data_IF_487033636403
#
_entry.id   IF_487033636403
#
_cell.length_a   1.000
_cell.length_b   1.000
_cell.length_c   1.000
_cell.angle_alpha   90.00
_cell.angle_beta   90.00
_cell.angle_gamma   90.00
#
_symmetry.space_group_name_H-M   'P 1'
#
loop_
_entity.id
_entity.type
_entity.pdbx_description
1 polymer ?
#
# COMPACT_ATOMS: atom_id res chain seq x y z
N UNK A 1 27.89 -16.84 6.53
CA UNK A 1 26.26 -16.63 6.45
C UNK A 1 25.77 -17.76 6.50
N UNK A 2 25.58 -18.79 7.37
CA UNK A 2 24.98 -20.43 7.16
C UNK A 2 23.88 -20.30 8.43
N UNK A 3 22.58 -20.74 7.80
CA UNK A 3 21.35 -21.03 8.32
C UNK A 3 20.37 -20.06 9.07
N UNK A 4 20.29 -19.25 9.07
CA UNK A 4 19.91 -17.83 9.44
C UNK A 4 18.51 -18.09 8.42
N UNK A 5 18.00 -19.06 8.07
CA UNK A 5 17.03 -18.54 7.37
C UNK A 5 15.90 -19.66 7.63
N UNK A 6 16.02 -20.12 9.06
CA UNK A 6 15.02 -20.78 9.86
C UNK A 6 13.74 -20.30 10.55
N UNK A 7 13.00 -19.53 9.20
CA UNK A 7 12.06 -18.31 9.64
C UNK A 7 10.19 -18.78 10.16
N UNK A 8 10.25 -20.27 9.69
CA UNK A 8 9.24 -21.26 9.68
C UNK A 8 9.80 -22.82 10.31
N UNK A 9 9.50 -22.83 11.57
CA UNK A 9 9.30 -24.43 12.16
C UNK A 9 8.26 -24.70 12.28
N UNK A 10 7.97 -25.98 11.59
CA UNK A 10 6.58 -26.94 11.82
C UNK A 10 6.67 -26.91 13.14
N UNK A 11 6.17 -26.85 14.23
CA UNK A 11 5.71 -27.44 15.17
C UNK A 11 4.49 -28.43 14.63
N UNK A 12 4.73 -29.50 15.74
CA UNK A 12 4.58 -31.10 15.64
C UNK A 12 2.66 -31.36 15.40
N UNK A 13 2.49 -30.10 16.07
CA UNK A 13 0.64 -29.92 16.66
C UNK A 13 0.21 -28.65 15.73
N UNK A 14 0.56 -27.68 14.91
CA UNK A 14 -0.20 -25.99 14.69
C UNK A 14 0.10 -25.83 13.99
N UNK A 15 1.20 -26.25 12.96
CA UNK A 15 1.42 -25.11 12.26
C UNK A 15 2.60 -24.20 11.64
N UNK A 16 2.98 -23.77 11.12
CA UNK A 16 4.37 -22.46 10.86
C UNK A 16 4.39 -21.37 11.64
N UNK A 17 4.88 -21.92 12.68
CA UNK A 17 4.97 -20.33 13.72
C UNK A 17 6.29 -19.50 13.94
N UNK A 18 6.35 -18.39 13.38
CA UNK A 18 7.69 -17.99 13.21
C UNK A 18 8.08 -18.16 15.34
N UNK A 19 9.13 -18.16 15.36
CA UNK A 19 9.57 -18.60 17.03
C UNK A 19 10.54 -17.25 17.71
N UNK A 20 9.57 -16.60 18.36
CA UNK A 20 10.16 -15.25 18.73
C UNK A 20 11.30 -15.13 19.68
N UNK A 21 11.19 -16.57 20.65
CA UNK A 21 12.16 -16.64 21.80
C UNK A 21 13.56 -17.18 21.13
N UNK A 22 13.47 -17.87 20.18
CA UNK A 22 15.08 -18.44 19.64
C UNK A 22 15.54 -17.19 18.90
N UNK A 23 14.69 -16.65 18.06
CA UNK A 23 15.48 -16.03 17.27
C UNK A 23 15.76 -14.31 18.34
N UNK A 24 15.09 -14.01 19.51
CA UNK A 24 15.68 -13.03 20.45
C UNK A 24 17.00 -13.39 21.54
N UNK A 25 16.90 -14.68 21.44
CA UNK A 25 17.81 -15.50 22.27
C UNK A 25 19.10 -15.30 21.24
N UNK A 26 19.22 -15.86 19.76
CA UNK A 26 20.35 -15.74 18.64
C UNK A 26 20.81 -14.41 18.90
N UNK A 27 20.14 -13.30 19.54
CA UNK A 27 20.57 -11.45 19.55
C UNK A 27 21.29 -11.43 21.46
N UNK A 28 21.60 -12.33 22.23
CA UNK A 28 21.22 -12.00 23.39
C UNK A 28 20.35 -11.32 24.33
N UNK A 29 19.18 -11.10 23.70
CA UNK A 29 18.32 -10.34 24.12
C UNK A 29 17.59 -11.38 25.38
N UNK A 30 17.65 -11.04 26.63
CA UNK A 30 16.45 -11.55 27.34
C UNK A 30 15.08 -10.86 27.54
N UNK A 31 14.12 -11.89 26.95
CA UNK A 31 12.84 -11.28 26.83
C UNK A 31 12.42 -11.52 28.28
N UNK A 32 13.17 -12.22 29.35
CA UNK A 32 12.24 -12.40 30.13
C UNK A 32 12.69 -10.89 31.38
N UNK A 33 13.41 -10.59 30.90
CA UNK A 33 14.03 -9.01 31.35
C UNK A 33 13.17 -7.86 30.95
N UNK A 34 13.37 -8.07 29.37
CA UNK A 34 12.79 -7.39 28.44
C UNK A 34 11.18 -6.80 28.61
N UNK A 35 10.35 -7.78 28.96
CA UNK A 35 9.44 -7.79 28.93
C UNK A 35 8.56 -7.27 30.53
N UNK A 36 9.49 -7.67 31.38
CA UNK A 36 9.22 -7.04 33.04
C UNK A 36 8.61 -5.72 33.14
N UNK A 37 7.57 -5.80 33.50
CA UNK A 37 6.90 -4.44 33.85
C UNK A 37 7.16 -4.05 34.98
N UNK A 38 7.25 -2.68 35.54
CA UNK A 38 8.09 -2.09 36.84
C UNK A 38 6.81 -0.91 37.07
N UNK A 39 6.08 -1.24 38.31
CA UNK A 39 5.17 0.49 38.32
C UNK A 39 5.58 0.58 39.74
N UNK A 40 4.57 2.47 39.87
CA UNK A 40 5.58 2.94 40.95
C UNK A 40 3.79 2.70 41.98
N UNK A 41 4.37 3.46 43.32
CA UNK A 41 3.42 4.06 44.09
C UNK A 41 2.21 4.37 43.52
N UNK A 42 2.31 4.81 42.83
CA UNK A 42 0.73 5.49 42.06
C UNK A 42 -0.01 4.75 41.23
N UNK A 43 0.38 3.47 40.97
CA UNK A 43 0.08 2.37 40.12
C UNK A 43 0.74 2.61 38.35
N UNK A 44 1.39 3.61 38.21
CA UNK A 44 2.11 4.17 37.04
C UNK A 44 3.18 3.40 36.31
N UNK A 45 3.30 3.19 34.87
CA UNK A 45 4.54 2.08 34.45
C UNK A 45 5.50 3.29 34.63
N UNK A 46 6.75 2.45 35.12
CA UNK A 46 8.01 3.38 35.57
C UNK A 46 8.80 3.19 34.52
N UNK A 47 8.56 1.37 34.01
CA UNK A 47 9.78 1.06 33.27
C UNK A 47 9.43 -0.36 32.49
N UNK A 48 9.53 -0.45 31.20
CA UNK A 48 9.74 -1.34 30.40
C UNK A 48 10.26 -2.33 30.29
N UNK A 49 11.30 -3.27 31.02
CA UNK A 49 12.45 -3.83 30.87
C UNK A 49 13.21 -2.67 31.63
N UNK A 50 14.25 -2.12 30.54
CA UNK A 50 15.46 -1.33 30.69
C UNK A 50 15.07 -0.13 30.34
N UNK A 51 13.95 -0.19 29.84
CA UNK A 51 13.54 1.34 29.53
C UNK A 51 12.51 2.13 29.99
N UNK A 52 12.83 3.39 30.69
CA UNK A 52 11.75 4.18 31.28
C UNK A 52 11.21 5.30 30.30
N UNK A 53 10.20 6.05 30.92
CA UNK A 53 9.79 6.88 30.45
C UNK A 53 10.79 7.71 30.12
N UNK A 54 10.41 8.39 28.54
CA UNK A 54 11.18 9.46 27.74
C UNK A 54 12.54 8.41 26.90
N UNK A 55 12.93 7.54 27.34
CA UNK A 55 14.30 6.69 27.01
C UNK A 55 13.85 5.74 25.75
N UNK A 56 11.97 5.90 25.72
CA UNK A 56 12.03 4.78 24.61
C UNK A 56 12.22 5.14 23.27
N UNK A 57 13.62 4.53 22.45
CA UNK A 57 13.83 4.71 21.13
C UNK A 57 12.83 4.32 19.83
N UNK A 58 12.86 5.79 19.75
CA UNK A 58 12.20 6.36 18.16
C UNK A 58 12.27 5.79 17.36
N UNK A 59 11.36 4.94 16.28
CA UNK A 59 11.84 4.37 14.68
C UNK A 59 11.38 4.94 13.97
N UNK A 60 11.96 6.16 13.21
CA UNK A 60 11.73 7.69 12.08
C UNK A 60 11.36 6.51 10.87
N UNK A 61 11.75 5.44 10.76
CA UNK A 61 11.47 4.19 9.46
C UNK A 61 10.33 3.83 9.10
N UNK A 62 9.30 3.58 10.64
CA UNK A 62 8.74 2.97 10.89
C UNK A 62 7.19 3.99 10.62
N UNK A 63 7.38 5.22 12.04
CA UNK A 63 6.41 6.08 12.41
C UNK A 63 6.76 7.47 12.16
N UNK A 64 7.56 7.50 11.16
CA UNK A 64 8.34 8.69 10.90
C UNK A 64 7.47 9.39 10.25
N UNK A 65 7.47 11.25 10.39
CA UNK A 65 6.18 11.80 9.64
C UNK A 65 6.42 11.53 7.93
N UNK A 66 7.54 11.64 7.44
CA UNK A 66 8.05 11.45 6.35
C UNK A 66 7.17 10.03 5.65
N UNK A 67 6.94 8.46 6.62
CA UNK A 67 6.18 7.57 5.80
C UNK A 67 4.45 8.37 6.09
N UNK A 68 4.47 8.82 6.80
CA UNK A 68 2.85 9.87 6.80
C UNK A 68 2.96 10.23 5.70
N UNK A 69 3.78 11.52 5.16
CA UNK A 69 3.75 11.76 4.30
C UNK A 69 3.32 11.61 2.94
N UNK A 70 4.69 10.51 3.15
CA UNK A 70 4.71 9.65 1.22
C UNK A 70 3.20 8.52 1.41
N UNK A 71 2.45 8.46 2.53
CA UNK A 71 1.37 7.78 2.28
C UNK A 71 0.33 8.80 1.63
N UNK A 72 0.46 10.03 1.77
CA UNK A 72 -0.83 11.06 1.04
C UNK A 72 -0.96 10.71 -0.54
N UNK A 73 0.20 10.47 -0.70
CA UNK A 73 0.23 9.85 -2.72
C UNK A 73 -0.50 8.86 -2.64
N UNK A 74 0.00 7.93 -1.85
CA UNK A 74 -1.02 6.61 -1.95
C UNK A 74 -2.63 6.98 -1.70
N UNK A 75 -3.27 8.15 -1.06
CA UNK A 75 -4.67 8.61 -1.25
C UNK A 75 -4.85 9.53 -2.41
N UNK A 76 -3.21 10.20 -3.42
CA UNK A 76 -3.52 10.61 -4.41
C UNK A 76 -4.41 8.97 -5.88
N UNK A 77 -3.63 8.02 -5.47
CA UNK A 77 -4.12 6.58 -6.26
C UNK A 77 -5.81 6.67 -6.33
N UNK A 78 -6.25 6.50 -4.73
CA UNK A 78 -7.48 6.33 -4.34
C UNK A 78 -8.26 7.39 -4.91
N UNK A 79 -8.22 8.75 -4.78
CA UNK A 79 -8.68 10.10 -5.30
C UNK A 79 -9.13 9.86 -6.68
N UNK A 80 -8.03 9.29 -7.43
CA UNK A 80 -7.78 9.29 -8.97
C UNK A 80 -9.01 7.70 -9.26
N UNK A 81 -8.91 6.90 -8.17
CA UNK A 81 -10.37 5.56 -8.59
C UNK A 81 -11.33 5.90 -8.23
N UNK A 82 -11.64 6.87 -7.37
CA UNK A 82 -12.75 7.39 -7.37
C UNK A 82 -13.28 7.98 -8.15
N UNK A 83 -12.58 9.48 -8.60
CA UNK A 83 -13.10 10.24 -9.59
C UNK A 83 -12.97 9.30 -10.73
N UNK A 84 -12.40 8.58 -11.28
CA UNK A 84 -12.43 7.78 -12.87
C UNK A 84 -13.56 7.09 -12.38
N UNK A 85 -13.95 6.24 -11.43
CA UNK A 85 -15.32 5.54 -12.03
C UNK A 85 -16.71 6.47 -11.70
N UNK A 86 -16.87 7.21 -11.07
CA UNK A 86 -17.56 8.13 -10.77
C UNK A 86 -17.67 9.55 -12.25
N UNK A 87 -16.73 9.43 -13.19
CA UNK A 87 -16.69 9.88 -14.31
C UNK A 87 -17.10 8.37 -15.43
N UNK A 88 -16.52 7.38 -15.25
CA UNK A 88 -17.20 6.32 -15.98
C UNK A 88 -18.51 6.15 -16.18
N UNK A 89 -19.10 6.01 -14.66
CA UNK A 89 -20.55 5.67 -14.22
C UNK A 89 -21.41 6.67 -15.19
N UNK A 90 -21.17 8.16 -14.79
CA UNK A 90 -21.77 8.94 -15.36
C UNK A 90 -21.28 9.22 -16.87
N UNK A 91 -20.96 8.66 -17.37
CA UNK A 91 -20.63 9.36 -19.04
C UNK A 91 -21.14 8.22 -19.91
N UNK A 92 -20.93 6.76 -18.92
CA UNK A 92 -21.50 5.41 -19.55
C UNK A 92 -23.95 6.11 -19.56
N UNK A 93 -23.91 6.68 -18.50
CA UNK A 93 -25.38 7.15 -17.87
C UNK A 93 -25.89 8.15 -19.06
N UNK A 94 -25.33 9.19 -19.38
CA UNK A 94 -25.46 10.23 -19.97
C UNK A 94 -25.69 9.96 -21.80
N UNK A 95 -24.79 9.41 -22.26
CA UNK A 95 -24.48 9.28 -23.89
C UNK A 95 -23.92 7.86 -23.97
N UNK A 96 -24.49 7.31 -24.88
CA UNK A 96 -23.94 5.81 -25.51
C UNK A 96 -22.52 6.28 -26.39
N UNK A 97 -22.15 7.33 -26.87
CA UNK A 97 -20.96 7.70 -27.51
C UNK A 97 -20.26 8.88 -27.28
N UNK A 98 -20.35 9.06 -25.67
CA UNK A 98 -19.41 10.10 -25.10
C UNK A 98 -17.99 9.38 -25.09
N UNK A 99 -17.04 9.79 -25.91
CA UNK A 99 -15.58 9.64 -26.02
C UNK A 99 -14.62 9.83 -24.30
N UNK A 100 -15.71 9.91 -23.56
CA UNK A 100 -15.15 9.87 -21.85
C UNK A 100 -14.87 8.70 -21.54
N UNK A 101 -15.52 7.93 -21.81
CA UNK A 101 -15.68 6.78 -21.60
C UNK A 101 -14.32 5.98 -21.56
N UNK A 102 -13.55 6.01 -22.60
CA UNK A 102 -12.46 5.77 -23.27
C UNK A 102 -10.81 6.31 -22.59
N UNK A 103 -11.02 6.83 -21.16
CA UNK A 103 -9.91 7.14 -20.28
C UNK A 103 -9.40 5.88 -19.55
N UNK A 104 -9.33 4.50 -19.99
CA UNK A 104 -8.60 3.31 -19.41
C UNK A 104 -8.44 2.55 -20.79
N UNK A 105 -9.69 2.63 -21.59
CA UNK A 105 -9.45 1.68 -23.03
C UNK A 105 -8.43 1.89 -23.93
N UNK A 106 -7.27 0.95 -23.95
CA UNK A 106 -6.28 2.07 -25.21
C UNK A 106 -7.00 2.46 -26.06
N UNK A 107 -6.70 3.57 -26.61
CA UNK A 107 -7.06 3.68 -28.13
C UNK A 107 -6.38 2.95 -29.39
N UNK A 108 -6.70 2.53 -30.11
CA UNK A 108 -5.78 1.44 -31.04
C UNK A 108 -4.97 2.75 -31.42
N UNK A 109 -3.68 2.29 -31.23
CA UNK A 109 -2.35 3.26 -31.69
C UNK A 109 -3.03 4.30 -32.27
N UNK A 110 -2.78 5.24 -31.81
CA UNK A 110 -3.45 6.78 -32.40
C UNK A 110 -2.97 6.76 -33.82
N UNK A 111 -3.88 6.70 -34.77
CA UNK A 111 -4.19 6.76 -35.90
C UNK A 111 -3.41 7.93 -35.96
N UNK A 112 -1.98 8.23 -36.50
CA UNK A 112 -1.23 8.72 -36.76
C UNK A 112 -1.69 10.57 -37.23
N UNK A 113 -3.05 10.57 -37.74
CA UNK A 113 -3.56 11.67 -38.10
C UNK A 113 -4.83 12.30 -37.24
N UNK A 114 -4.69 11.79 -36.47
CA UNK A 114 -5.70 12.25 -35.36
C UNK A 114 -5.36 13.97 -35.21
N UNK A 115 -5.88 15.19 -35.84
CA UNK A 115 -5.11 16.16 -35.79
C UNK A 115 -5.70 16.89 -34.10
N UNK A 116 -6.53 16.07 -33.35
CA UNK A 116 -6.90 17.42 -31.85
C UNK A 116 -6.02 17.09 -31.52
N UNK A 117 -6.08 18.59 -30.70
CA UNK A 117 -5.04 18.55 -29.81
C UNK A 117 -5.33 18.20 -28.39
N UNK A 118 -6.77 18.14 -28.47
CA UNK A 118 -7.22 17.61 -26.93
C UNK A 118 -7.42 16.40 -26.82
N UNK A 119 -7.75 15.40 -27.46
CA UNK A 119 -7.60 13.73 -27.52
C UNK A 119 -6.03 13.58 -27.64
N UNK A 120 -5.13 14.50 -28.17
CA UNK A 120 -3.63 13.93 -28.09
C UNK A 120 -3.20 14.27 -26.17
N UNK A 121 -3.16 15.48 -25.89
CA UNK A 121 -3.25 15.75 -24.30
C UNK A 121 -3.89 15.23 -23.27
N UNK A 122 -4.93 14.44 -23.37
CA UNK A 122 -5.61 13.25 -22.77
C UNK A 122 -5.03 11.93 -22.76
N UNK A 123 -4.71 11.11 -24.18
CA UNK A 123 -4.18 10.19 -23.71
C UNK A 123 -2.17 10.23 -23.04
N UNK A 124 -1.47 11.34 -23.13
CA UNK A 124 -0.69 11.86 -22.41
C UNK A 124 -0.88 11.93 -21.14
N UNK A 125 -1.55 12.20 -20.65
CA UNK A 125 -2.42 12.22 -18.86
C UNK A 125 -2.95 10.90 -18.67
N UNK A 126 -3.42 10.48 -19.71
CA UNK A 126 -3.80 9.05 -19.31
C UNK A 126 -2.47 7.62 -18.84
N UNK A 127 -1.52 8.19 -20.19
CA UNK A 127 -0.37 7.06 -19.93
C UNK A 127 0.51 7.51 -18.82
N UNK A 128 0.29 8.74 -18.25
CA UNK A 128 1.33 9.22 -16.87
C UNK A 128 0.01 8.72 -16.01
N UNK A 129 -0.92 9.07 -15.94
CA UNK A 129 -1.80 8.32 -14.79
C UNK A 129 -1.75 6.80 -14.57
N UNK A 130 -1.75 6.04 -15.74
CA UNK A 130 -1.19 4.42 -15.34
C UNK A 130 0.05 4.07 -15.37
N UNK A 131 1.02 4.92 -15.30
CA UNK A 131 2.74 4.82 -15.22
C UNK A 131 2.55 5.17 -13.49
N UNK A 132 1.87 6.41 -13.16
CA UNK A 132 2.01 6.31 -11.76
C UNK A 132 1.59 5.66 -10.88
N UNK A 133 0.10 4.63 -10.95
CA UNK A 133 -0.44 3.56 -9.87
C UNK A 133 0.42 2.35 -10.18
N UNK A 134 0.79 2.28 -11.24
CA UNK A 134 1.85 1.01 -11.83
C UNK A 134 2.87 1.19 -10.74
N UNK A 135 3.61 2.41 -10.66
CA UNK A 135 4.63 3.05 -10.01
C UNK A 135 4.60 2.88 -8.63
N UNK A 136 3.39 3.45 -8.24
CA UNK A 136 3.11 2.85 -6.62
C UNK A 136 2.53 2.13 -6.89
N UNK A 137 2.09 1.34 -7.36
CA UNK A 137 1.74 -0.01 -6.44
C UNK A 137 3.05 -1.35 -6.55
N UNK A 138 3.73 -1.04 -7.14
CA UNK A 138 5.13 -1.53 -7.57
C UNK A 138 6.06 -1.53 -6.17
N UNK A 139 6.50 -0.22 -5.77
CA UNK A 139 6.84 0.69 -4.86
C UNK A 139 6.25 0.27 -3.79
N UNK A 140 4.77 0.09 -4.00
CA UNK A 140 4.17 -0.70 -2.12
C UNK A 140 4.84 -2.14 -2.13
N UNK A 141 4.31 -2.77 -3.24
CA UNK A 141 4.96 -4.26 -2.86
C UNK A 141 6.38 -4.43 -2.65
N UNK A 142 7.60 -3.56 -2.96
CA UNK A 142 8.81 -3.52 -2.04
C UNK A 142 8.62 -3.03 -0.88
N UNK A 143 7.86 -2.31 -0.29
CA UNK A 143 7.55 -1.23 1.04
C UNK A 143 7.06 -2.55 1.59
N UNK A 144 5.99 -2.91 1.37
CA UNK A 144 5.31 -4.80 2.44
C UNK A 144 6.10 -5.56 2.65
N UNK A 145 6.96 -6.02 0.95
CA UNK A 145 8.29 -7.06 0.98
C UNK A 145 9.13 -6.60 2.32
N UNK A 146 10.13 -5.50 2.55
CA UNK A 146 10.50 -4.80 3.46
C UNK A 146 10.04 -4.37 5.04
N UNK A 147 8.97 -4.24 4.98
CA UNK A 147 8.41 -4.48 6.41
C UNK A 147 8.24 -5.97 6.99
N UNK A 148 7.91 -6.89 6.30
CA UNK A 148 7.66 -8.23 6.38
C UNK A 148 8.97 -9.17 6.48
N UNK A 149 9.94 -8.77 6.34
CA UNK A 149 11.70 -9.27 5.88
C UNK A 149 12.00 -8.82 7.41
N UNK A 150 11.92 -7.59 7.09
CA UNK A 150 12.31 -6.60 8.42
C UNK A 150 12.08 -7.28 9.53
N UNK A 151 10.21 -7.70 9.86
CA UNK A 151 9.87 -8.51 10.64
C UNK A 151 10.26 -9.78 10.68
N UNK A 152 10.28 -10.43 9.60
CA UNK A 152 10.95 -11.67 9.49
C UNK A 152 12.17 -11.73 10.22
N UNK A 153 13.20 -10.93 10.32
CA UNK A 153 14.42 -10.98 11.08
C UNK A 153 14.54 -10.66 12.20
N UNK A 154 15.51 -9.73 12.87
CA UNK A 154 16.24 -9.55 14.08
C UNK A 154 15.06 -8.07 14.80
N UNK A 155 14.53 -7.78 13.93
CA UNK A 155 13.50 -6.17 14.28
C UNK A 155 12.51 -6.69 15.68
N UNK A 156 11.72 -7.96 15.80
CA UNK A 156 10.56 -8.28 16.23
C UNK A 156 11.31 -8.24 17.86
N UNK A 157 12.55 -8.64 18.65
CA UNK A 157 12.33 -8.29 19.79
C UNK A 157 12.61 -7.23 20.55
N UNK A 158 12.99 -5.58 19.63
CA UNK A 158 13.17 -4.82 19.85
C UNK A 158 11.99 -3.77 19.40
N UNK A 159 11.49 -3.93 18.59
CA UNK A 159 10.29 -3.16 17.83
C UNK A 159 8.74 -3.35 19.20
N UNK A 160 8.38 -2.48 19.27
CA UNK A 160 7.21 -2.08 20.24
C UNK A 160 5.67 -2.30 19.70
N UNK A 161 5.00 -2.94 19.89
CA UNK A 161 4.05 -3.16 19.50
C UNK A 161 2.93 -1.74 18.77
N UNK A 162 3.70 -0.26 19.33
CA UNK A 162 3.19 0.61 18.54
C UNK A 162 3.75 0.13 17.47
N UNK A 163 4.74 0.49 17.19
CA UNK A 163 5.92 0.53 15.64
C UNK A 163 4.89 -0.51 14.85
N UNK A 164 5.18 -1.86 15.41
CA UNK A 164 4.55 -2.61 14.54
C UNK A 164 3.02 -2.72 14.08
N UNK A 165 2.12 -1.95 15.40
CA UNK A 165 0.55 -1.61 14.60
C UNK A 165 0.44 -0.61 13.57
N UNK A 166 1.35 0.52 13.53
CA UNK A 166 1.86 1.35 12.64
C UNK A 166 2.09 1.21 11.38
N UNK A 167 3.22 -0.21 11.30
CA UNK A 167 3.23 -0.96 10.31
C UNK A 167 2.85 -2.14 9.40
N UNK A 168 2.10 -2.68 10.50
CA UNK A 168 0.71 -3.33 9.94
C UNK A 168 -0.42 -2.28 9.03
N UNK A 169 -1.16 -1.33 9.67
CA UNK A 169 -2.21 -0.43 9.23
C UNK A 169 -1.33 0.02 7.68
N UNK A 170 -0.14 0.74 7.58
CA UNK A 170 0.91 0.80 6.29
C UNK A 170 0.58 -0.21 5.16
N UNK A 171 1.33 -1.56 5.73
CA UNK A 171 0.95 -2.70 5.04
C UNK A 171 -0.38 -2.90 4.87
N UNK A 172 -1.72 -2.41 5.00
CA UNK A 172 -2.87 -2.58 4.53
C UNK A 172 -3.25 -1.35 3.59
N UNK A 173 -2.72 -0.48 3.70
CA UNK A 173 -2.78 0.55 2.92
C UNK A 173 -2.12 0.33 1.52
N UNK A 174 -0.69 -0.62 1.70
CA UNK A 174 -0.53 -0.74 0.60
C UNK A 174 -0.99 -1.62 -0.06
N UNK A 175 -1.73 -3.03 0.52
CA UNK A 175 -2.52 -3.70 -0.16
C UNK A 175 -4.06 -3.23 -1.19
N UNK A 176 -4.33 -1.69 -0.31
CA UNK A 176 -5.47 -1.77 -0.91
C UNK A 176 -4.91 -0.72 -2.63
N UNK A 177 -3.59 -0.50 -1.68
CA UNK A 177 -3.31 0.13 -3.29
C UNK A 177 -3.05 -0.54 -4.55
N UNK A 178 -2.34 -1.89 -4.21
CA UNK A 178 -2.19 -3.07 -5.38
C UNK A 178 -3.70 -3.32 -5.55
N UNK A 179 -4.66 -3.79 -4.92
CA UNK A 179 -5.80 -4.24 -5.26
C UNK A 179 -6.55 -3.08 -6.23
N UNK A 180 -6.41 -1.31 -5.74
CA UNK A 180 -7.04 -0.84 -6.54
C UNK A 180 -6.22 -0.71 -8.34
N UNK A 181 -4.88 -1.16 -8.35
CA UNK A 181 -3.82 -1.06 -9.48
C UNK A 181 -4.26 -1.86 -10.56
N UNK A 182 -4.75 -3.31 -9.77
CA UNK A 182 -5.30 -4.53 -10.52
C UNK A 182 -6.75 -3.90 -10.84
N UNK A 183 -7.49 -3.58 -10.05
CA UNK A 183 -8.81 -3.28 -10.58
C UNK A 183 -8.95 -1.87 -11.69
N UNK A 184 -8.20 -0.85 -11.79
CA UNK A 184 -8.35 0.14 -13.09
C UNK A 184 -7.46 -0.10 -13.90
N UNK A 185 -6.26 -1.14 -13.65
CA UNK A 185 -5.58 -0.53 -14.81
C UNK A 185 -5.88 -2.44 -15.97
N UNK A 186 -7.11 -1.99 -16.63
CA UNK A 186 -7.55 -2.25 -18.19
C UNK A 186 -5.89 -3.23 -18.60
N UNK A 187 -4.67 -2.58 -18.54
CA UNK A 187 -3.85 -3.35 -19.53
C UNK A 187 -2.73 -3.36 -18.63
N UNK A 188 -2.85 -4.39 -17.27
CA UNK A 188 -2.05 -4.94 -16.15
C UNK A 188 -1.70 -5.48 -17.03
N UNK A 189 -2.35 -6.72 -17.59
CA UNK A 189 -1.37 -7.92 -18.84
C UNK A 189 -0.92 -7.51 -20.08
N UNK A 190 -0.86 -7.00 -20.34
CA UNK A 190 -0.50 -5.98 -21.47
C UNK A 190 1.32 -6.70 -21.91
N UNK A 191 2.16 -6.62 -20.97
CA UNK A 191 3.23 -7.84 -20.65
C UNK A 191 3.12 -8.63 -19.67
N UNK A 192 2.81 -10.04 -20.29
CA UNK A 192 2.33 -10.93 -18.92
C UNK A 192 3.61 -11.57 -18.27
N UNK A 193 4.85 -11.23 -18.61
CA UNK A 193 5.75 -11.75 -17.57
C UNK A 193 6.09 -10.67 -16.17
N UNK A 194 6.09 -9.56 -16.78
CA UNK A 194 6.02 -8.28 -15.52
C UNK A 194 4.43 -8.33 -14.51
N UNK A 195 3.52 -8.64 -15.31
CA UNK A 195 2.25 -8.80 -14.65
C UNK A 195 2.36 -10.19 -13.61
N UNK A 196 3.00 -11.03 -14.37
CA UNK A 196 2.78 -12.17 -13.72
C UNK A 196 4.01 -12.16 -12.10
N UNK A 197 5.08 -11.88 -12.80
CA UNK A 197 5.68 -11.21 -11.45
C UNK A 197 5.08 -9.90 -10.37
N UNK A 198 4.50 -9.15 -10.57
CA UNK A 198 3.72 -8.68 -10.03
C UNK A 198 2.70 -9.03 -9.33
N UNK A 199 1.92 -10.56 -9.50
CA UNK A 199 1.22 -11.10 -8.89
C UNK A 199 1.76 -12.02 -8.00
N UNK A 200 2.73 -13.02 -8.47
CA UNK A 200 4.08 -13.13 -7.96
C UNK A 200 3.81 -12.69 -6.19
N UNK A 201 4.68 -11.27 -6.41
CA UNK A 201 5.09 -10.47 -5.55
C UNK A 201 3.91 -9.78 -4.30
N UNK A 202 2.65 -9.69 -4.97
CA UNK A 202 1.77 -8.87 -4.18
C UNK A 202 1.00 -10.24 -3.57
N UNK A 203 1.02 -11.47 -4.17
CA UNK A 203 0.66 -12.63 -3.37
C UNK A 203 1.19 -12.90 -2.36
N UNK A 204 2.72 -12.76 -2.61
CA UNK A 204 3.81 -13.03 -1.17
C UNK A 204 3.19 -11.83 -0.33
N UNK A 205 3.21 -10.48 -0.66
CA UNK A 205 2.55 -9.61 0.35
C UNK A 205 1.48 -9.66 1.16
N UNK A 206 0.22 -10.49 0.44
CA UNK A 206 -0.86 -10.68 0.74
C UNK A 206 -0.72 -11.71 2.17
N UNK A 207 0.07 -12.94 1.66
CA UNK A 207 0.12 -14.30 2.58
C UNK A 207 1.10 -13.46 3.37
N UNK A 208 2.10 -12.60 3.28
CA UNK A 208 2.73 -12.18 4.42
C UNK A 208 2.33 -11.02 5.73
N UNK A 209 1.44 -10.71 4.93
CA UNK A 209 0.66 -9.60 5.44
C UNK A 209 -0.67 -10.52 6.68
N UNK A 210 -1.15 -11.41 6.17
CA UNK A 210 -2.23 -12.23 6.56
C UNK A 210 -1.72 -13.24 7.77
N UNK A 211 -0.36 -13.72 7.44
CA UNK A 211 0.49 -14.63 8.35
C UNK A 211 0.68 -13.46 9.21
N UNK A 212 0.57 -12.10 9.78
CA UNK A 212 0.97 -11.23 10.64
C UNK A 212 0.07 -11.01 11.19
N UNK A 213 -1.08 -11.03 10.74
CA UNK A 213 -2.30 -10.29 11.44
C UNK A 213 -3.20 -11.33 11.67
N UNK A 214 -3.32 -12.76 11.37
CA UNK A 214 -3.98 -13.87 11.77
C UNK A 214 -3.04 -14.79 13.17
N UNK A 215 -2.33 -14.40 13.65
CA UNK A 215 -1.61 -14.76 14.52
C UNK A 215 -2.73 -14.68 15.94
N UNK A 216 -2.80 -16.26 16.93
CA UNK A 216 -3.49 -16.09 18.07
C UNK A 216 -3.62 -14.97 19.10
N UNK A 217 -2.84 -14.60 19.30
CA UNK A 217 -2.17 -13.88 19.91
C UNK A 217 -2.77 -12.28 19.58
N UNK A 218 -3.35 -11.23 20.15
CA UNK A 218 -3.80 -9.90 19.93
C UNK A 218 -2.67 -8.96 19.95
N UNK A 219 -1.77 -8.72 18.45
CA UNK A 219 -0.80 -7.80 18.89
C UNK A 219 -0.71 -6.45 19.48
N UNK A 220 -2.46 -6.09 19.49
CA UNK A 220 -2.50 -4.40 19.26
C UNK A 220 -3.43 -4.56 20.90
N UNK A 221 -2.80 -4.25 21.72
CA UNK A 221 -4.11 -4.14 22.75
C UNK A 221 -4.40 -3.00 22.79
N UNK A 222 -5.78 -2.96 23.36
CA UNK A 222 -6.66 -1.45 23.72
C UNK A 222 -6.68 -0.37 22.91
N UNK A 223 -6.69 -0.94 21.53
CA UNK A 223 -5.98 0.02 20.29
C UNK A 223 -8.02 1.01 19.65
N UNK A 224 -7.82 2.33 20.25
CA UNK A 224 -6.53 3.67 20.01
C UNK A 224 -6.98 3.68 21.86
N UNK A 225 -5.12 3.68 22.99
CA UNK A 225 -5.81 4.16 24.02
C UNK A 225 -6.51 5.19 24.51
N UNK A 226 -7.20 5.20 25.87
CA UNK A 226 -7.96 6.26 26.15
C UNK A 226 -6.37 7.26 26.35
N UNK A 227 -7.36 8.78 26.09
CA UNK A 227 -6.86 9.78 26.52
C UNK A 227 -5.96 10.02 28.01
N UNK A 228 -6.68 9.33 28.56
CA UNK A 228 -6.37 9.80 29.78
C UNK A 228 -5.64 8.67 30.56
N UNK A 229 -4.73 7.60 29.75
CA UNK A 229 -4.12 7.16 30.34
C UNK A 229 -2.40 7.25 29.72
N UNK A 230 -1.66 8.10 30.40
CA UNK A 230 0.10 7.33 29.26
C UNK A 230 0.50 6.22 29.37
N UNK A 231 0.45 5.40 30.42
CA UNK A 231 0.60 4.14 30.02
C UNK A 231 0.03 3.30 29.00
N UNK A 232 0.32 1.74 28.12
CA UNK A 232 -0.76 1.21 27.74
C UNK A 232 0.59 0.38 27.03
N UNK A 233 -0.03 -1.37 27.15
CA UNK A 233 0.36 -2.46 26.55
C UNK A 233 1.05 -2.25 25.14
N UNK A 234 0.60 -1.25 24.21
CA UNK A 234 1.00 -0.77 23.02
C UNK A 234 2.86 -0.45 23.47
N UNK A 235 3.21 0.04 24.27
CA UNK A 235 4.63 0.43 24.42
C UNK A 235 5.90 -0.84 24.56
N UNK A 236 4.60 -1.70 25.17
CA UNK A 236 5.13 -2.94 24.99
C UNK A 236 6.38 -3.61 24.13
N UNK A 237 7.28 -4.49 23.98
CA UNK A 237 7.68 -4.60 22.64
C UNK A 237 7.07 -6.19 22.41
N UNK A 238 6.82 -5.68 20.72
CA UNK A 238 5.69 -6.76 20.47
C UNK A 238 5.54 -8.14 20.40
N UNK A 239 7.50 -8.77 20.71
CA UNK A 239 7.40 -9.89 21.34
C UNK A 239 6.76 -10.75 22.66
N UNK A 240 6.65 -9.77 23.76
CA UNK A 240 6.33 -10.02 25.14
C UNK A 240 4.60 -9.99 24.78
N UNK A 241 4.11 -9.43 23.06
CA UNK A 241 2.47 -9.88 22.90
C UNK A 241 2.33 -11.07 22.14
N UNK A 242 3.35 -11.44 21.68
CA UNK A 242 2.92 -12.16 20.39
C UNK A 242 3.46 -13.65 20.61
N UNK A 243 3.94 -13.94 21.88
CA UNK A 243 4.22 -14.67 23.09
C UNK A 243 2.93 -15.35 24.27
N UNK A 244 2.15 -16.28 24.43
CA UNK A 244 1.22 -16.51 25.23
C UNK A 244 1.63 -16.49 26.48
N UNK A 245 3.39 -17.29 26.96
CA UNK A 245 3.76 -16.87 28.15
C UNK A 245 4.09 -15.81 28.77
N UNK A 246 4.35 -14.88 28.03
CA UNK A 246 5.23 -13.51 28.19
C UNK A 246 4.38 -12.78 28.51
N UNK A 247 3.13 -12.98 27.34
CA UNK A 247 1.62 -12.12 27.36
C UNK A 247 1.55 -11.90 28.99
N UNK A 248 1.01 -13.26 29.40
CA UNK A 248 0.43 -13.74 30.56
C UNK A 248 1.00 -13.36 31.78
N UNK A 249 2.61 -13.63 32.11
CA UNK A 249 3.15 -12.93 32.40
C UNK A 249 3.06 -11.79 32.81
N UNK A 250 3.35 -10.47 31.79
CA UNK A 250 3.28 -9.00 31.89
C UNK A 250 1.76 -8.80 31.98
N UNK A 251 0.76 -9.35 31.59
CA UNK A 251 -0.46 -9.39 32.75
C UNK A 251 -0.26 -9.35 33.75
N UNK A 252 0.09 -10.31 34.07
CA UNK A 252 -0.18 -10.60 35.65
C UNK A 252 0.54 -9.84 36.65
N UNK A 253 1.83 -9.20 36.10
CA UNK A 253 2.44 -8.05 36.84
C UNK A 253 1.15 -6.86 36.86
N UNK A 254 0.35 -6.66 35.37
CA UNK A 254 -0.34 -4.92 35.62
C UNK A 254 -1.19 -5.75 36.57
N UNK A 255 -1.56 -7.02 36.77
CA UNK A 255 -3.23 -7.24 37.65
C UNK A 255 -2.32 -7.09 39.11
N UNK A 256 -1.45 -7.57 39.43
CA UNK A 256 -0.74 -7.15 40.84
C UNK A 256 -0.29 -5.94 41.38
N UNK A 257 -0.31 -4.90 39.88
CA UNK A 257 -0.09 -3.79 40.36
C UNK A 257 -1.31 -2.86 40.24
N UNK A 258 -2.21 -3.41 40.06
CA UNK A 258 -3.49 -2.45 39.81
C UNK A 258 -3.27 -1.72 38.84
N UNK A 259 -2.51 -1.90 37.78
CA UNK A 259 -2.39 -0.98 36.90
C UNK A 259 -3.00 -1.31 35.59
N UNK A 260 -4.06 -0.27 35.02
CA UNK A 260 -4.96 -1.04 33.77
C UNK A 260 -3.90 -0.44 32.46
N UNK A 261 -3.19 -1.27 31.85
CA UNK A 261 -2.55 -0.75 30.78
C UNK A 261 -3.16 -1.18 29.63
N UNK A 262 -4.32 -1.82 29.59
CA UNK A 262 -4.96 -2.10 28.28
C UNK A 262 -4.67 -3.50 27.52
N UNK A 263 -4.51 -4.05 28.04
CA UNK A 263 -4.33 -6.01 27.20
C UNK A 263 -5.13 -6.23 26.18
N UNK A 264 -6.50 -5.49 26.98
CA UNK A 264 -7.63 -6.23 25.73
C UNK A 264 -7.96 -7.76 26.27
N UNK A 265 -9.28 -8.29 25.69
CA UNK A 265 -9.23 -9.62 25.48
C UNK A 265 -8.82 -10.34 24.84
N UNK A 266 -8.34 -11.50 25.34
CA UNK A 266 -7.83 -12.58 24.28
C UNK A 266 -8.29 -12.87 22.87
N UNK A 267 -9.43 -12.84 23.16
CA UNK A 267 -10.22 -13.38 22.04
C UNK A 267 -10.93 -12.35 21.20
N UNK A 268 -10.65 -11.13 21.68
CA UNK A 268 -11.00 -10.11 20.87
C UNK A 268 -10.74 -9.98 19.10
N UNK A 269 -11.35 -10.19 18.43
CA UNK A 269 -10.75 -10.25 16.76
C UNK A 269 -10.78 -8.63 16.31
N UNK A 270 -9.55 -8.07 15.55
CA UNK A 270 -9.04 -6.73 15.83
C UNK A 270 -9.83 -6.67 14.18
N UNK A 271 -10.50 -5.68 14.18
CA UNK A 271 -10.87 -5.03 12.31
C UNK A 271 -10.32 -4.85 11.54
N UNK A 272 -9.29 -5.15 11.61
CA UNK A 272 -7.94 -5.31 10.65
C UNK A 272 -7.90 -6.72 9.76
N UNK A 273 -8.37 -7.65 10.42
CA UNK A 273 -8.84 -9.19 10.11
C UNK A 273 -9.73 -9.07 9.16
N UNK A 274 -10.87 -8.47 9.38
CA UNK A 274 -11.93 -7.84 8.63
C UNK A 274 -11.56 -7.27 7.23
N UNK A 275 -10.60 -5.92 7.81
CA UNK A 275 -10.03 -5.15 6.60
C UNK A 275 -9.61 -6.09 5.10
N UNK A 276 -8.52 -7.13 5.84
CA UNK A 276 -7.85 -8.04 5.34
C UNK A 276 -8.54 -8.97 4.68
N UNK A 277 -9.41 -9.42 5.00
CA UNK A 277 -10.62 -10.49 4.48
C UNK A 277 -10.99 -9.63 3.43
N UNK A 278 -11.36 -8.49 3.51
CA UNK A 278 -11.84 -8.00 2.03
C UNK A 278 -11.44 -7.90 1.31
N UNK A 279 -10.05 -7.19 1.85
CA UNK A 279 -9.47 -6.63 0.48
C UNK A 279 -8.31 -7.79 -0.01
N UNK A 280 -8.00 -9.25 0.54
CA UNK A 280 -8.06 -10.32 -0.23
C UNK A 280 -9.04 -10.93 -1.22
N UNK A 281 -10.53 -10.99 -0.78
CA UNK A 281 -11.25 -10.93 -1.37
C UNK A 281 -11.28 -10.38 -3.12
N UNK A 282 -11.00 -8.72 -2.50
CA UNK A 282 -11.75 -7.74 -3.24
C UNK A 282 -10.26 -7.78 -4.61
N UNK A 283 -9.02 -7.77 -4.04
CA UNK A 283 -8.03 -8.61 -5.09
C UNK A 283 -8.15 -9.59 -5.81
N UNK A 284 -8.86 -10.98 -5.76
CA UNK A 284 -8.93 -12.05 -6.11
C UNK A 284 -9.78 -11.61 -7.02
N UNK A 285 -11.15 -11.05 -7.11
CA UNK A 285 -11.88 -10.51 -7.75
C UNK A 285 -11.74 -9.85 -8.88
N UNK A 286 -10.68 -8.74 -8.63
CA UNK A 286 -9.73 -8.02 -9.63
C UNK A 286 -9.13 -8.42 -10.72
N UNK A 287 -8.34 -9.39 -9.99
CA UNK A 287 -8.03 -10.82 -10.83
C UNK A 287 -8.82 -11.67 -11.74
N UNK A 288 -9.70 -11.88 -11.28
CA UNK A 288 -10.69 -13.16 -11.87
C UNK A 288 -11.46 -12.43 -13.23
N UNK A 289 -11.74 -11.15 -12.25
CA UNK A 289 -12.57 -9.87 -13.71
C UNK A 289 -11.35 -10.00 -15.28
N UNK A 290 -10.04 -9.87 -14.96
CA UNK A 290 -9.27 -9.79 -16.24
C UNK A 290 -9.95 -10.61 -17.58
N UNK A 291 -10.00 -11.94 -17.34
CA UNK A 291 -9.99 -12.86 -18.48
C UNK A 291 -11.65 -12.36 -19.46
N UNK A 292 -12.33 -12.03 -18.21
CA UNK A 292 -13.79 -11.46 -18.65
C UNK A 292 -13.83 -10.31 -19.15
N UNK A 293 -12.57 -9.17 -19.13
CA UNK A 293 -12.73 -7.81 -19.68
C UNK A 293 -11.51 -8.88 -20.84
N UNK A 294 -11.01 -9.16 -21.74
CA UNK A 294 -10.31 -9.38 -22.42
C UNK A 294 -11.03 -9.73 -23.44
N UNK A 295 -12.49 -10.99 -23.09
CA UNK A 295 -12.79 -11.39 -24.02
C UNK A 295 -14.09 -10.47 -24.34
N UNK A 296 -14.39 -9.48 -23.51
CA UNK A 296 -15.35 -8.49 -23.76
C UNK A 296 -14.87 -7.19 -25.03
N UNK A 297 -13.68 -7.55 -25.10
CA UNK A 297 -13.08 -6.17 -26.06
C UNK A 297 -12.76 -7.48 -27.26
N UNK A 298 -12.92 -8.27 -27.63
CA UNK A 298 -13.03 -8.91 -29.01
C UNK A 298 -14.84 -8.59 -29.72
N UNK A 299 -15.44 -8.38 -28.75
CA UNK A 299 -16.66 -8.54 -29.66
C UNK A 299 -17.29 -6.79 -29.68
N UNK A 300 -17.01 -6.61 -30.94
CA UNK A 300 -17.26 -4.88 -31.52
C UNK A 300 -18.01 -3.99 -31.74
N UNK A 301 -19.10 -4.65 -30.81
CA UNK A 301 -20.62 -3.38 -30.82
C UNK A 301 -20.76 -3.67 -29.38
N UNK A 302 -21.00 -2.62 -28.58
CA UNK A 302 -21.36 -2.26 -27.50
C UNK A 302 -23.02 -2.53 -27.56
N UNK A 303 -23.08 -3.27 -27.10
CA UNK A 303 -24.85 -3.85 -26.84
C UNK A 303 -25.67 -2.68 -25.60
N UNK A 304 -26.54 -2.51 -25.83
CA UNK A 304 -26.88 -1.75 -24.86
C UNK A 304 -27.31 -2.15 -23.76
N UNK A 305 -26.60 -1.47 -22.00
CA UNK A 305 -26.42 -2.03 -21.64
C UNK A 305 -27.85 -2.50 -21.01
N UNK A 306 -28.62 -3.73 -20.87
CA UNK A 306 -29.28 -5.00 -20.08
C UNK A 306 -29.37 -4.20 -18.46
N UNK A 307 -30.67 -3.68 -18.30
CA UNK A 307 -30.18 -3.29 -16.38
C UNK A 307 -30.13 -4.28 -15.68
N UNK A 308 -29.96 -5.57 -15.59
CA UNK A 308 -28.70 -6.36 -15.34
C UNK A 308 -27.30 -6.14 -15.43
N UNK A 309 -26.64 -6.12 -16.37
CA UNK A 309 -25.34 -5.78 -16.69
C UNK A 309 -24.99 -4.43 -16.07
N UNK A 310 -25.78 -3.48 -15.94
CA UNK A 310 -25.71 -2.17 -15.24
C UNK A 310 -25.50 -2.03 -13.78
N UNK A 311 -26.30 -3.06 -13.52
CA UNK A 311 -26.69 -3.43 -11.80
C UNK A 311 -25.49 -4.21 -11.69
N UNK A 312 -24.69 -5.43 -12.52
CA UNK A 312 -23.73 -6.06 -12.11
C UNK A 312 -22.69 -5.06 -12.23
N UNK A 313 -22.29 -4.25 -12.77
CA UNK A 313 -20.99 -3.67 -13.01
C UNK A 313 -20.70 -2.32 -12.09
N UNK A 314 -22.34 -1.88 -11.71
CA UNK A 314 -22.08 -0.63 -10.69
C UNK A 314 -21.58 -1.54 -9.13
N UNK A 315 -22.44 -2.83 -8.87
CA UNK A 315 -22.30 -3.78 -7.60
C UNK A 315 -20.69 -3.84 -7.98
N UNK A 316 -19.96 -4.54 -8.96
CA UNK A 316 -18.83 -4.99 -8.72
C UNK A 316 -17.83 -3.55 -8.66
N UNK A 317 -17.87 -2.70 -8.69
CA UNK A 317 -17.08 -1.33 -8.79
C UNK A 317 -17.13 -0.54 -7.79
N UNK A 318 -18.78 -0.98 -7.29
CA UNK A 318 -18.59 -0.32 -5.62
C UNK A 318 -18.12 -1.38 -4.36
N UNK A 319 -18.07 -2.88 -4.71
CA UNK A 319 -16.97 -3.77 -4.49
C UNK A 319 -15.77 -3.52 -4.52
N UNK A 320 -15.29 -3.07 -5.32
CA UNK A 320 -13.93 -2.62 -5.94
C UNK A 320 -13.10 -1.28 -5.07
N UNK A 321 -13.92 -0.75 -4.55
CA UNK A 321 -13.52 0.71 -4.29
C UNK A 321 -13.65 0.82 -2.91
N UNK A 322 -14.87 0.77 -2.28
CA UNK A 322 -15.66 0.49 -1.22
C UNK A 322 -14.26 -0.15 -0.10
N UNK A 323 -14.09 -1.05 0.33
CA UNK A 323 -13.36 -1.98 0.90
C UNK A 323 -11.77 -1.55 0.76
N UNK A 324 -11.10 -0.96 -0.49
CA UNK A 324 -9.81 -0.72 -0.33
C UNK A 324 -9.71 0.95 0.30
N UNK A 325 -10.79 1.38 0.03
CA UNK A 325 -10.71 2.93 0.54
C UNK A 325 -10.95 2.93 1.51
N UNK A 326 -12.25 2.44 2.44
CA UNK A 326 -12.60 2.59 3.88
C UNK A 326 -11.10 2.18 4.51
N UNK A 327 -10.72 0.96 4.41
CA UNK A 327 -9.56 0.24 4.74
C UNK A 327 -8.24 1.34 4.67
N UNK A 328 -8.16 2.11 3.63
CA UNK A 328 -6.88 3.34 3.89
C UNK A 328 -7.17 4.27 4.83
N UNK A 329 -8.33 4.65 4.20
CA UNK A 329 -8.83 5.78 5.55
C UNK A 329 -8.58 5.50 6.76
N UNK A 330 -9.35 4.27 7.20
CA UNK A 330 -9.80 4.25 8.65
C UNK A 330 -7.79 3.53 9.10
N UNK A 331 -6.97 2.88 8.33
CA UNK A 331 -5.59 2.65 8.93
C UNK A 331 -4.93 3.96 8.80
N UNK A 332 -5.28 5.03 7.91
CA UNK A 332 -4.46 6.17 8.16
C UNK A 332 -5.13 6.80 9.57
N UNK A 333 -6.08 7.19 9.27
CA UNK A 333 -6.56 7.87 10.58
C UNK A 333 -6.16 7.10 11.81
N UNK A 334 -5.90 6.19 12.13
CA UNK A 334 -5.65 5.19 13.31
C UNK A 334 -3.90 5.34 13.33
N UNK A 335 -2.96 5.33 12.24
CA UNK A 335 -1.38 5.37 12.38
C UNK A 335 -1.54 6.68 13.27
N UNK A 336 -2.08 7.98 12.40
CA UNK A 336 -2.55 9.56 13.07
C UNK A 336 -2.34 9.70 14.63
N UNK A 337 -3.90 8.62 15.00
CA UNK A 337 -4.09 8.58 16.33
C UNK A 337 -3.49 8.49 17.16
N UNK A 338 -2.44 7.32 16.72
CA UNK A 338 -1.24 6.11 17.25
C UNK A 338 -0.08 7.53 17.30
N UNK A 339 0.78 7.66 16.82
CA UNK A 339 1.34 8.45 16.58
C UNK A 339 1.12 9.87 17.84
N UNK A 340 -0.11 10.63 17.80
CA UNK A 340 -0.80 11.75 18.21
C UNK A 340 -0.48 11.59 20.27
N UNK A 341 -0.82 10.01 20.19
CA UNK A 341 -1.18 9.49 21.63
C UNK A 341 -0.09 9.06 22.09
N UNK A 342 1.07 8.20 21.49
CA UNK A 342 3.14 8.01 21.74
C UNK A 342 3.23 9.44 22.06
N UNK A 343 3.14 10.42 21.48
CA UNK A 343 3.59 11.82 21.76
C UNK A 343 3.63 12.47 22.93
N UNK A 344 2.08 12.73 23.07
CA UNK A 344 1.59 12.64 24.60
C UNK A 344 1.61 11.96 25.75
N UNK A 345 2.35 10.84 25.40
CA UNK A 345 2.46 9.57 26.37
C UNK A 345 3.69 10.02 27.31
N UNK A 346 4.73 10.48 26.63
CA UNK A 346 6.07 10.80 26.95
C UNK A 346 7.04 9.60 27.25
N UNK A 347 6.30 8.58 26.68
CA UNK A 347 7.36 7.52 26.49
C UNK A 347 8.32 7.64 25.42
N UNK A 348 8.62 8.43 24.57
CA UNK A 348 9.51 8.66 23.99
C UNK A 348 9.90 10.09 24.13
N UNK A 349 11.69 10.30 24.15
CA UNK A 349 12.49 11.70 24.18
C UNK A 349 12.32 12.41 23.36
N UNK A 350 12.45 13.88 23.97
CA UNK A 350 12.34 14.69 22.86
C UNK A 350 14.08 15.13 23.19
N UNK A 351 14.40 15.58 21.84
CA UNK A 351 13.36 15.23 21.01
C UNK A 351 13.40 14.21 19.79
N UNK A 352 11.99 13.57 19.74
CA UNK A 352 11.52 12.92 18.91
C UNK A 352 12.03 13.19 17.83
N UNK A 353 13.17 11.90 16.79
CA UNK A 353 13.22 11.24 15.07
C UNK A 353 12.24 11.31 14.53
N UNK A 354 11.24 10.77 15.23
CA UNK A 354 9.87 10.47 14.12
C UNK A 354 8.83 11.68 13.85
N UNK A 355 9.40 12.75 14.38
CA UNK A 355 8.83 14.23 13.50
C UNK A 355 9.75 15.03 13.36
N UNK A 356 11.37 14.47 12.91
CA UNK A 356 12.20 15.11 12.14
C UNK A 356 12.01 14.92 10.62
N UNK A 357 12.12 15.34 10.14
CA UNK A 357 11.77 14.62 8.08
C UNK A 357 12.79 13.90 7.79
N UNK A 358 14.12 15.01 7.99
CA UNK A 358 15.67 14.52 7.77
C UNK A 358 16.36 13.22 8.20
N UNK A 359 15.23 12.67 9.20
CA UNK A 359 16.25 11.14 9.53
C UNK A 359 16.27 10.33 7.91
N UNK A 360 17.70 9.44 8.41
CA UNK A 360 17.83 8.22 7.21
C UNK A 360 16.35 7.31 6.98
N UNK A 361 15.71 6.61 7.74
CA UNK A 361 14.62 6.14 7.60
C UNK A 361 13.72 7.02 6.66
N UNK A 362 13.16 8.41 7.25
CA UNK A 362 12.30 8.85 6.49
C UNK A 362 12.76 9.25 4.97
N UNK A 363 13.83 9.39 4.35
CA UNK A 363 14.57 9.69 3.34
C UNK A 363 14.03 8.73 2.35
N UNK A 364 14.19 7.51 2.90
CA UNK A 364 14.16 6.31 2.20
C UNK A 364 12.85 6.41 1.42
N UNK A 365 11.78 6.18 2.15
CA UNK A 365 10.49 7.02 2.00
C UNK A 365 9.92 8.04 0.85
N UNK A 366 10.77 9.16 1.08
CA UNK A 366 10.87 10.12 0.17
C UNK A 366 11.50 9.99 -0.97
N UNK A 367 12.54 9.14 -1.50
CA UNK A 367 13.90 8.61 -2.58
C UNK A 367 12.51 7.77 -3.26
N UNK A 368 12.23 7.22 -2.76
CA UNK A 368 10.77 5.89 -3.46
C UNK A 368 9.76 7.05 -3.99
N UNK A 369 9.18 7.92 -3.58
CA UNK A 369 8.31 8.87 -3.49
C UNK A 369 8.88 9.59 -5.10
N UNK A 370 10.25 10.37 -4.79
CA UNK A 370 10.36 10.74 -5.97
C UNK A 370 11.16 10.31 -7.00
N UNK A 371 11.17 8.72 -7.36
CA UNK A 371 11.39 7.82 -8.08
C UNK A 371 9.98 8.16 -8.90
N UNK A 372 9.06 7.74 -8.41
CA UNK A 372 7.28 6.99 -9.04
C UNK A 372 7.38 9.10 -9.83
N UNK A 373 7.66 10.04 -9.03
CA UNK A 373 7.22 11.17 -9.74
C UNK A 373 8.16 10.53 -10.97
N UNK A 374 9.71 11.09 -10.90
CA UNK A 374 10.79 11.12 -11.52
C UNK A 374 9.90 10.09 -13.17
N UNK A 375 9.33 8.83 -12.52
CA UNK A 375 9.38 7.91 -13.46
C UNK A 375 7.51 8.58 -14.64
N UNK A 376 7.09 9.16 -14.02
CA UNK A 376 5.66 9.71 -14.34
C UNK A 376 6.15 10.63 -15.35
N UNK A 377 6.72 11.50 -14.96
CA UNK A 377 7.41 12.84 -15.24
C UNK A 377 8.00 12.10 -16.55
N UNK A 378 9.16 11.73 -17.10
CA UNK A 378 9.76 10.85 -17.92
C UNK A 378 9.24 9.67 -18.89
N UNK A 379 7.87 9.41 -18.83
CA UNK A 379 6.71 8.72 -19.19
C UNK A 379 6.57 10.12 -20.06
N UNK A 380 5.95 11.51 -19.53
CA UNK A 380 5.50 12.06 -20.10
C UNK A 380 5.98 12.94 -21.09
N UNK A 381 7.24 13.65 -20.50
CA UNK A 381 8.76 14.42 -21.64
C UNK A 381 8.95 13.17 -23.12
N UNK A 382 8.60 11.50 -22.83
CA UNK A 382 9.26 10.71 -23.71
C UNK A 382 7.90 10.94 -24.80
N UNK A 383 7.06 10.79 -24.72
CA UNK A 383 6.03 10.71 -24.92
C UNK A 383 5.88 12.25 -26.10
N UNK A 384 5.98 13.20 -25.33
CA UNK A 384 6.53 14.88 -25.82
C UNK A 384 7.33 15.01 -27.34
N UNK A 385 7.91 14.22 -26.81
CA UNK A 385 9.56 13.82 -27.76
C UNK A 385 8.92 13.44 -28.88
N UNK A 386 8.38 11.84 -28.84
CA UNK A 386 7.94 11.18 -29.64
C UNK A 386 7.29 11.69 -30.33
N UNK A 387 6.10 12.56 -30.44
CA UNK A 387 5.21 13.05 -30.86
C UNK A 387 5.91 14.57 -31.77
N UNK A 388 6.59 15.46 -30.90
CA UNK A 388 7.62 16.67 -31.79
C UNK A 388 8.31 15.61 -33.16
N UNK A 389 8.81 14.99 -32.98
CA UNK A 389 9.70 14.55 -33.81
C UNK A 389 8.89 13.90 -35.25
N UNK A 390 7.74 13.16 -34.64
CA UNK A 390 6.74 12.16 -36.04
C UNK A 390 5.97 13.64 -36.49
N UNK A 391 5.71 15.03 -35.68
CA UNK A 391 5.36 16.13 -36.58
C UNK A 391 6.37 16.53 -37.16
N UNK A 392 7.40 16.72 -36.74
CA UNK A 392 8.54 17.46 -37.96
C UNK A 392 8.63 16.19 -39.09
N UNK A 393 8.93 14.58 -39.05
CA UNK A 393 8.73 14.11 -40.31
C UNK A 393 7.48 14.03 -41.16
N UNK A 394 6.76 14.24 -40.65
CA UNK A 394 4.87 14.57 -40.92
C UNK A 394 5.00 16.11 -42.46
N UNK A 395 5.71 16.42 -41.38
CA UNK A 395 6.02 17.88 -42.43
C UNK A 395 7.10 17.76 -43.51
N UNK A 396 8.38 17.21 -43.02
CA UNK A 396 8.79 17.11 -44.56
C UNK A 396 8.86 16.33 -45.13
N UNK A 397 8.07 14.71 -44.86
CA UNK A 397 7.00 14.49 -46.32
C UNK A 397 6.30 15.13 -47.00
N UNK A 398 5.28 16.15 -45.96
CA UNK A 398 4.16 16.84 -47.11
C UNK A 398 5.20 17.66 -48.05
N UNK A 399 6.55 18.33 -47.32
CA UNK A 399 7.35 18.95 -48.27
C UNK A 399 7.98 18.35 -49.40
N UNK A 400 8.35 17.29 -49.40
CA UNK A 400 8.71 15.92 -50.18
C UNK A 400 7.74 15.74 -51.20
N UNK A 401 6.69 15.56 -50.72
CA UNK A 401 5.34 15.07 -52.15
C UNK A 401 4.98 16.22 -52.68
N UNK A 402 4.94 17.48 -52.40
CA UNK A 402 5.22 18.45 -53.13
C UNK A 402 6.15 18.96 -54.32
N UNK A 403 7.20 18.29 -54.30
CA UNK A 403 8.36 18.14 -54.83
C UNK A 403 8.07 17.39 -55.77
N UNK A 404 7.87 15.98 -55.41
CA UNK A 404 7.49 15.22 -56.12
C UNK A 404 6.08 15.54 -56.94
N UNK A 405 5.01 15.52 -56.61
CA UNK A 405 4.56 16.24 -57.74
C UNK A 405 4.67 17.16 -59.13
N UNK A 406 5.53 18.25 -58.43
CA UNK A 406 5.40 19.28 -59.67
C UNK A 406 7.07 19.26 -60.72
N UNK A 407 7.45 17.92 -59.98
CA UNK A 407 8.89 17.71 -60.82
C UNK A 407 8.00 16.34 -62.26
N UNK A 408 6.75 15.60 -61.42
CA UNK A 408 5.92 15.06 -62.22
C UNK A 408 5.35 15.61 -62.99
N UNK A 409 4.32 17.07 -62.98
CA UNK A 409 4.16 18.12 -63.81
C UNK A 409 4.86 18.80 -64.81
N UNK A 410 6.40 18.84 -64.05
CA UNK A 410 7.30 19.24 -65.51
C UNK A 410 7.55 18.21 -66.47
N UNK A 411 7.94 17.29 -66.07
CA UNK A 411 8.27 16.05 -67.14
C UNK A 411 7.15 15.95 -68.18
N UNK A 412 6.07 16.11 -67.41
CA UNK A 412 4.75 15.95 -68.42
C UNK A 412 4.28 16.67 -69.49
N UNK A 413 5.36 17.82 -69.10
CA UNK A 413 4.88 19.26 -69.90
C UNK A 413 6.10 19.19 -70.89
N UNK A 414 6.70 18.71 -70.84
CA UNK A 414 8.08 18.57 -71.79
C UNK A 414 7.92 17.29 -72.84
#
# INVERSE_FOLDING_TARGET
MGNSFGFLKVEAEGGFQFTVVEACKAEAIDLGQTCNLTFGTDQQLISIGNVTRGAMKPMPGIAGIGIWFAMLLFFGVVVCALLFVVVEILTRSTAPNSGIVAYFKESPVNDPDELNPKKRKKGIFRAAGRTFILGVSDTQTIFVGAFLLGFAGQSKCQLTSYHFTVAVNQMMIALSVMTFSVALIRTYWRNPLAAAFRLILSLGAFVGVGLTIFRKANYAPDWPPPNTRNDSAILLPVACLLESDLRSHAQEQARQSRADIGFGELDTWPIERWFFITLAIAFLVAHASIPIRFAERRNHVPEKWKRFRAFVTVTYWAYMLLPPTVTSVVCWARVYQTREWVKRSGWIGSPNTEYIIWDSGQLIAMGVLISVIMNVLSEMLTREDKIAKRKKMDEYRQVGSVYHDSDYELRSRL
#
